data_IF_292903777759
#
_entry.id   IF_292903777759
#
_cell.length_a   1.000
_cell.length_b   1.000
_cell.length_c   1.000
_cell.angle_alpha   90.00
_cell.angle_beta   90.00
_cell.angle_gamma   90.00
#
_symmetry.space_group_name_H-M   'P 1'
#
loop_
_entity.id
_entity.type
_entity.pdbx_description
1 polymer ?
#
# COMPACT_ATOMS: atom_id res chain seq x y z
N UNK A 1 -30.33 -24.83 -10.10
CA UNK A 1 -29.61 -23.58 -8.59
C UNK A 1 -30.30 -22.22 -9.25
N UNK A 2 -30.59 -21.77 -7.79
CA UNK A 2 -31.07 -20.65 -8.07
C UNK A 2 -29.72 -19.59 -8.25
N UNK A 3 -30.01 -18.53 -8.93
CA UNK A 3 -29.23 -17.16 -9.73
C UNK A 3 -28.76 -16.85 -8.20
N UNK A 4 -27.51 -16.19 -8.42
CA UNK A 4 -26.83 -15.61 -7.24
C UNK A 4 -27.45 -14.23 -7.44
N UNK A 5 -28.22 -13.69 -6.13
CA UNK A 5 -28.63 -12.19 -6.22
C UNK A 5 -27.52 -11.11 -6.27
N UNK A 6 -27.77 -10.00 -6.98
CA UNK A 6 -27.02 -8.92 -7.02
C UNK A 6 -27.20 -8.07 -5.63
N UNK A 7 -25.86 -7.87 -5.57
CA UNK A 7 -25.41 -6.48 -4.81
C UNK A 7 -25.67 -7.04 -3.51
N UNK A 8 -24.87 -8.13 -2.17
CA UNK A 8 -24.82 -7.20 -0.99
C UNK A 8 -23.95 -5.94 -1.09
N UNK A 9 -24.10 -4.79 -0.80
CA UNK A 9 -23.95 -3.65 -0.73
C UNK A 9 -22.78 -3.82 0.18
N UNK A 10 -21.59 -3.52 0.61
CA UNK A 10 -20.58 -3.35 1.79
C UNK A 10 -21.09 -2.81 3.14
N UNK A 11 -21.53 -3.26 3.93
CA UNK A 11 -21.41 -2.01 5.07
C UNK A 11 -21.09 -0.71 4.66
N UNK A 12 -21.63 0.31 5.27
CA UNK A 12 -21.20 1.56 4.86
C UNK A 12 -19.31 1.79 5.95
N UNK A 13 -18.56 1.75 5.38
CA UNK A 13 -16.99 2.00 6.27
C UNK A 13 -17.35 3.05 7.45
N UNK A 14 -18.49 4.21 7.57
CA UNK A 14 -18.07 5.04 8.23
C UNK A 14 -18.92 5.20 9.62
N UNK A 15 -19.72 4.09 10.01
CA UNK A 15 -20.98 4.64 10.94
C UNK A 15 -20.44 4.49 12.51
N UNK A 16 -19.23 3.43 12.41
CA UNK A 16 -18.83 3.23 13.87
C UNK A 16 -17.86 3.64 14.23
N UNK A 17 -17.22 4.09 15.38
CA UNK A 17 -15.66 3.65 15.79
C UNK A 17 -14.86 2.81 15.63
N UNK A 18 -13.59 3.03 15.73
CA UNK A 18 -12.77 1.34 15.65
C UNK A 18 -12.81 1.02 16.74
N UNK A 19 -13.16 -0.47 16.80
CA UNK A 19 -13.65 -1.33 18.42
C UNK A 19 -14.91 -1.67 17.74
N UNK A 20 -15.78 -1.05 17.26
CA UNK A 20 -17.47 -1.58 16.96
C UNK A 20 -17.59 -2.70 16.21
N UNK A 21 -15.80 -3.67 15.54
CA UNK A 21 -16.09 -4.66 15.00
C UNK A 21 -14.88 -5.71 15.31
N UNK A 22 -14.64 -5.04 17.32
CA UNK A 22 -13.69 -6.15 17.73
C UNK A 22 -14.03 -7.83 17.45
N UNK A 23 -12.92 -8.48 17.55
CA UNK A 23 -13.41 -10.06 17.64
C UNK A 23 -13.71 -9.94 19.23
N UNK A 24 -14.51 -11.41 19.18
CA UNK A 24 -14.39 -12.33 20.46
C UNK A 24 -13.19 -12.45 21.31
N UNK A 25 -12.60 -12.18 22.46
CA UNK A 25 -11.72 -12.13 23.47
C UNK A 25 -11.23 -13.17 23.31
N UNK A 26 -11.50 -14.53 22.83
CA UNK A 26 -10.56 -16.12 22.33
C UNK A 26 -10.49 -15.82 20.86
N UNK A 27 -10.98 -15.24 20.30
CA UNK A 27 -10.03 -14.98 18.80
C UNK A 27 -9.20 -13.96 18.86
N UNK A 28 -9.54 -12.72 19.58
CA UNK A 28 -8.46 -12.09 19.56
C UNK A 28 -7.42 -11.99 20.35
N UNK A 29 -7.54 -12.94 21.67
CA UNK A 29 -5.87 -13.50 21.67
C UNK A 29 -5.56 -14.38 20.42
N UNK A 30 -6.04 -15.09 20.22
CA UNK A 30 -5.66 -16.19 19.23
C UNK A 30 -4.97 -15.46 18.04
N UNK A 31 -5.37 -14.48 17.48
CA UNK A 31 -4.61 -13.23 16.24
C UNK A 31 -3.65 -12.93 16.94
N UNK A 32 -3.56 -12.55 18.29
CA UNK A 32 -2.35 -12.03 19.22
C UNK A 32 -1.00 -12.70 19.16
N UNK A 33 -1.52 -14.23 19.50
CA UNK A 33 -0.74 -15.33 19.15
C UNK A 33 -0.22 -15.62 17.85
N UNK A 34 -1.00 -15.31 17.06
CA UNK A 34 -0.75 -15.78 15.73
C UNK A 34 0.51 -14.40 15.02
N UNK A 35 -0.07 -13.28 15.66
CA UNK A 35 1.25 -12.39 15.37
C UNK A 35 2.40 -12.10 15.60
N UNK A 36 2.69 -12.79 16.87
CA UNK A 36 4.07 -13.03 17.65
C UNK A 36 4.54 -14.45 17.31
N UNK A 37 4.25 -15.04 16.49
CA UNK A 37 4.61 -16.69 16.36
C UNK A 37 6.04 -16.55 15.54
N UNK A 38 6.46 -17.98 16.33
CA UNK A 38 7.61 -17.95 15.45
C UNK A 38 8.16 -17.77 13.95
N UNK A 39 9.22 -17.12 13.66
CA UNK A 39 9.30 -16.91 12.58
C UNK A 39 9.89 -18.09 11.23
N UNK A 40 8.87 -19.41 11.46
CA UNK A 40 9.43 -20.61 10.62
C UNK A 40 8.33 -21.35 10.48
N UNK A 41 8.40 -22.08 9.77
CA UNK A 41 7.45 -22.77 9.01
C UNK A 41 5.81 -23.34 10.05
N UNK A 42 6.17 -23.61 11.32
CA UNK A 42 5.42 -24.58 12.25
C UNK A 42 4.46 -22.82 12.79
N UNK A 43 4.93 -21.52 12.94
CA UNK A 43 4.29 -20.32 12.50
C UNK A 43 3.64 -20.12 12.09
N UNK A 44 4.24 -20.18 10.60
CA UNK A 44 3.40 -20.04 9.31
C UNK A 44 1.80 -20.71 9.58
N UNK A 45 2.15 -21.96 9.74
CA UNK A 45 1.08 -23.00 9.84
C UNK A 45 -0.22 -22.70 10.40
N UNK A 46 0.45 -22.02 11.69
CA UNK A 46 -0.45 -21.71 12.80
C UNK A 46 -1.33 -20.32 12.74
N UNK A 47 -0.16 -19.55 12.04
CA UNK A 47 -0.96 -17.97 11.46
C UNK A 47 -2.35 -18.27 10.20
N UNK A 48 -2.22 -19.53 9.94
CA UNK A 48 -2.66 -19.93 8.68
C UNK A 48 -3.79 -20.59 9.35
N UNK A 49 -3.85 -21.47 10.32
CA UNK A 49 -4.97 -21.88 10.88
C UNK A 49 -5.96 -21.00 12.09
N UNK A 50 -5.08 -19.98 12.53
CA UNK A 50 -5.69 -18.56 13.14
C UNK A 50 -6.44 -18.00 12.25
N UNK A 51 -6.22 -17.59 10.79
CA UNK A 51 -6.77 -17.06 10.13
C UNK A 51 -7.90 -17.54 9.03
N UNK A 52 -7.86 -18.46 9.15
CA UNK A 52 -9.01 -19.96 8.86
C UNK A 52 -10.22 -19.63 9.56
N UNK A 53 -9.61 -19.85 10.98
CA UNK A 53 -10.64 -19.43 11.68
C UNK A 53 -11.61 -18.41 12.11
N UNK A 54 -10.84 -16.85 11.89
CA UNK A 54 -11.55 -16.23 11.70
C UNK A 54 -11.89 -15.66 10.65
N UNK A 55 -11.91 -16.01 9.26
CA UNK A 55 -13.13 -16.10 8.50
C UNK A 55 -14.17 -16.98 8.24
N UNK A 56 -14.15 -17.91 9.42
CA UNK A 56 -15.25 -18.65 9.20
C UNK A 56 -15.94 -18.28 10.62
N UNK A 57 -15.78 -18.03 11.66
CA UNK A 57 -16.21 -17.47 13.05
C UNK A 57 -16.43 -16.17 13.64
N UNK A 58 -16.12 -15.04 12.46
CA UNK A 58 -16.35 -13.30 12.34
C UNK A 58 -16.58 -12.65 11.54
N UNK A 59 -17.59 -12.06 11.55
CA UNK A 59 -18.38 -11.33 10.44
C UNK A 59 -17.41 -10.24 9.96
N UNK A 60 -17.29 -9.74 8.61
CA UNK A 60 -16.37 -8.53 8.42
C UNK A 60 -17.41 -7.75 8.23
N UNK A 61 -16.07 -6.32 8.33
CA UNK A 61 -15.11 -6.02 8.65
C UNK A 61 -14.78 -6.37 10.36
N UNK A 62 -13.20 -6.77 10.15
CA UNK A 62 -13.15 -7.22 11.41
C UNK A 62 -12.14 -5.63 12.03
N UNK A 63 -11.94 -5.32 13.52
CA UNK A 63 -11.44 -4.29 14.08
C UNK A 63 -10.15 -5.12 14.71
N UNK A 64 -8.87 -4.91 14.24
CA UNK A 64 -7.81 -5.08 14.97
C UNK A 64 -6.55 -4.13 15.67
N UNK A 65 -5.77 -4.75 16.05
CA UNK A 65 -4.46 -3.58 16.35
C UNK A 65 -3.21 -4.73 15.91
N UNK A 66 -2.68 -4.23 15.11
CA UNK A 66 -1.17 -4.85 14.52
C UNK A 66 0.17 -4.06 15.02
N UNK A 67 0.74 -4.58 16.05
CA UNK A 67 1.55 -3.31 17.04
C UNK A 67 1.24 -2.02 17.28
N UNK A 68 1.28 -0.88 16.06
CA UNK A 68 0.76 0.17 16.50
C UNK A 68 -0.13 1.02 15.79
N UNK A 69 -0.73 -0.25 14.86
CA UNK A 69 -1.45 0.00 13.80
C UNK A 69 -2.97 -0.17 14.83
N UNK A 70 -4.09 0.91 14.48
CA UNK A 70 -5.11 0.11 14.35
C UNK A 70 -6.19 0.04 12.75
N UNK A 71 -6.22 -0.96 12.69
CA UNK A 71 -6.85 -1.33 11.19
C UNK A 71 -8.32 -2.14 11.49
N UNK A 72 -9.08 -1.54 10.45
CA UNK A 72 -10.68 -2.09 9.99
C UNK A 72 -10.32 -2.53 8.93
N UNK A 73 -10.67 -4.15 8.91
CA UNK A 73 -10.14 -5.03 7.38
C UNK A 73 -11.24 -5.66 7.18
N UNK A 74 -10.93 -5.74 5.72
CA UNK A 74 -11.93 -7.11 5.02
C UNK A 74 -11.22 -8.23 4.14
N UNK A 75 -11.03 -8.96 5.63
CA UNK A 75 -10.21 -9.96 4.81
C UNK A 75 -9.89 -11.04 3.63
N UNK A 76 -11.39 -10.67 2.85
CA UNK A 76 -11.84 -11.71 1.71
C UNK A 76 -11.62 -11.10 0.88
N UNK A 77 -11.27 -9.61 0.74
CA UNK A 77 -11.66 -8.81 -0.61
C UNK A 77 -10.12 -8.26 -0.82
N UNK A 78 -9.44 -7.98 0.18
CA UNK A 78 -8.02 -7.61 0.36
C UNK A 78 -6.73 -8.39 0.52
N UNK A 79 -5.67 -8.75 -0.07
CA UNK A 79 -5.03 -9.50 0.38
C UNK A 79 -3.76 -9.12 1.11
N UNK A 80 -3.39 -8.17 0.99
CA UNK A 80 -2.46 -7.58 1.77
C UNK A 80 -2.79 -7.35 3.29
N UNK A 81 -3.86 -6.98 3.37
CA UNK A 81 -4.52 -6.96 5.18
C UNK A 81 -4.92 -8.62 5.29
N UNK A 82 -5.01 -9.64 4.55
CA UNK A 82 -5.27 -10.84 4.99
C UNK A 82 -3.94 -11.56 5.30
N UNK A 83 -2.61 -11.08 4.54
CA UNK A 83 -1.44 -11.46 5.05
C UNK A 83 -1.01 -10.59 6.47
N UNK A 84 -1.20 -9.37 6.17
CA UNK A 84 -0.60 -8.65 7.23
C UNK A 84 -0.98 -8.51 8.82
N UNK A 85 -2.55 -9.30 8.25
CA UNK A 85 -3.34 -9.36 10.47
C UNK A 85 -2.65 -10.28 10.98
N UNK A 86 -2.25 -11.29 10.09
CA UNK A 86 -1.76 -12.67 11.04
C UNK A 86 0.11 -13.07 11.20
N UNK A 87 0.00 -13.00 9.98
CA UNK A 87 1.79 -12.60 9.72
C UNK A 87 2.38 -11.37 9.55
N UNK A 88 2.66 -10.36 10.14
CA UNK A 88 3.12 -9.31 10.25
C UNK A 88 4.54 -9.23 10.01
N UNK A 89 5.06 -9.72 10.52
CA UNK A 89 6.68 -9.81 10.85
C UNK A 89 7.07 -11.10 9.14
N UNK A 90 5.99 -11.28 8.20
CA UNK A 90 6.61 -11.45 6.89
C UNK A 90 5.95 -10.10 6.05
N UNK A 91 6.17 -9.13 6.68
CA UNK A 91 5.59 -7.54 5.67
C UNK A 91 6.81 -6.77 5.44
N UNK A 92 7.64 -7.17 4.53
CA UNK A 92 8.64 -6.51 3.65
C UNK A 92 9.52 -5.58 4.68
N UNK A 93 9.72 -6.00 5.79
CA UNK A 93 10.91 -5.71 6.84
C UNK A 93 12.03 -5.06 6.74
N UNK A 94 12.18 -5.51 5.62
CA UNK A 94 13.90 -5.24 5.19
C UNK A 94 13.32 -3.77 4.34
N UNK A 95 12.50 -3.64 3.32
CA UNK A 95 12.29 -2.43 2.82
C UNK A 95 11.82 -1.39 3.71
N UNK A 96 10.86 -1.51 4.92
CA UNK A 96 10.55 -1.02 5.91
C UNK A 96 11.30 -0.39 6.40
N UNK A 97 12.98 -1.31 7.29
CA UNK A 97 14.09 -0.32 8.00
C UNK A 97 15.12 -0.23 6.95
N UNK A 98 14.64 0.00 5.83
CA UNK A 98 15.44 0.71 4.43
C UNK A 98 15.07 2.12 4.32
N UNK A 99 13.39 2.69 3.91
CA UNK A 99 12.67 3.26 4.28
C UNK A 99 13.16 4.43 5.14
N UNK A 100 12.72 3.48 6.43
CA UNK A 100 12.75 4.57 8.21
C UNK A 100 14.46 4.84 8.10
N UNK A 101 15.36 3.98 7.90
CA UNK A 101 16.81 4.55 7.72
C UNK A 101 16.98 6.06 6.64
N UNK A 102 16.56 6.20 5.49
CA UNK A 102 16.12 6.78 4.53
C UNK A 102 15.65 8.25 5.07
N UNK A 103 14.50 8.65 5.97
CA UNK A 103 13.74 9.17 6.61
C UNK A 103 14.24 10.34 7.29
N UNK A 104 15.06 9.54 8.33
CA UNK A 104 15.27 10.23 9.61
C UNK A 104 13.49 10.43 10.65
N UNK A 105 13.49 11.40 11.67
CA UNK A 105 12.66 11.16 12.58
C UNK A 105 11.44 12.67 12.09
N UNK A 106 12.44 13.28 11.16
CA UNK A 106 11.81 14.68 10.53
C UNK A 106 11.25 14.56 8.87
N UNK A 107 11.77 13.41 8.29
CA UNK A 107 11.77 12.87 6.75
C UNK A 107 10.10 13.47 6.40
N UNK A 108 10.60 13.42 4.53
CA UNK A 108 8.69 12.65 4.20
C UNK A 108 8.91 11.95 3.13
N UNK A 109 7.70 10.80 3.46
CA UNK A 109 7.66 9.91 2.86
C UNK A 109 6.19 9.73 2.11
N UNK A 110 6.23 9.33 0.90
CA UNK A 110 5.48 9.57 -0.44
C UNK A 110 4.87 7.82 -0.38
N UNK A 111 4.01 7.32 -0.17
CA UNK A 111 3.30 5.76 -0.42
C UNK A 111 1.91 6.07 -1.67
N UNK A 112 2.83 5.56 -2.89
CA UNK A 112 1.88 5.38 -4.02
C UNK A 112 1.41 4.41 -4.37
N UNK A 113 -0.12 4.42 -4.73
CA UNK A 113 -0.61 2.87 -4.47
C UNK A 113 -0.81 1.92 -2.62
N UNK A 114 -1.30 3.46 -2.11
CA UNK A 114 -1.19 3.16 -0.59
C UNK A 114 -2.08 2.14 0.26
N UNK A 115 -2.67 1.68 -0.73
CA UNK A 115 -3.96 0.85 -0.63
C UNK A 115 -4.62 0.64 0.70
N UNK A 116 -4.46 -0.08 1.76
CA UNK A 116 -5.79 0.35 3.13
C UNK A 116 -4.51 0.96 4.25
N UNK A 117 -3.37 1.60 3.66
CA UNK A 117 -2.33 2.22 4.43
C UNK A 117 -1.64 1.40 4.68
N UNK A 118 -1.03 0.42 4.78
CA UNK A 118 -0.15 -1.01 5.86
C UNK A 118 1.37 0.23 5.79
N UNK A 119 1.67 0.59 5.01
CA UNK A 119 3.17 1.37 4.34
C UNK A 119 3.07 2.96 5.37
N UNK A 120 1.67 3.80 4.97
CA UNK A 120 1.86 4.86 5.20
C UNK A 120 1.74 4.58 6.76
N UNK A 121 0.88 3.62 7.34
CA UNK A 121 0.71 3.88 8.86
C UNK A 121 2.15 3.33 9.48
N UNK A 122 2.48 2.91 9.13
CA UNK A 122 3.68 1.66 9.70
C UNK A 122 4.75 2.91 9.62
N UNK A 123 4.73 3.62 8.86
CA UNK A 123 5.85 4.72 8.49
C UNK A 123 5.49 5.77 9.69
N UNK A 124 3.99 6.47 9.36
CA UNK A 124 3.54 7.42 10.18
C UNK A 124 3.66 7.26 12.23
N UNK A 125 3.99 5.99 12.02
CA UNK A 125 3.71 5.62 13.60
C UNK A 125 5.20 5.77 14.03
N UNK A 126 6.57 6.11 13.22
CA UNK A 126 7.73 6.29 13.68
C UNK A 126 8.22 7.67 13.28
N UNK A 127 7.56 8.33 12.42
CA UNK A 127 8.22 9.59 12.42
C UNK A 127 7.64 10.78 13.75
N UNK A 128 8.56 11.61 13.96
CA UNK A 128 8.44 12.77 14.64
C UNK A 128 7.31 13.55 14.09
N UNK A 129 6.96 14.58 15.36
CA UNK A 129 6.21 15.80 14.45
C UNK A 129 5.66 16.84 13.50
N UNK A 130 7.87 16.69 12.85
CA UNK A 130 7.74 17.35 11.99
C UNK A 130 7.91 16.38 10.15
N UNK A 131 7.82 15.43 10.68
CA UNK A 131 7.71 13.81 9.85
C UNK A 131 6.41 14.30 8.57
N UNK A 132 6.66 13.91 7.54
CA UNK A 132 5.51 13.97 6.43
C UNK A 132 5.31 12.94 5.91
N UNK A 133 3.84 12.56 5.69
CA UNK A 133 3.65 11.45 5.15
C UNK A 133 2.59 11.73 3.62
N UNK A 134 2.41 11.51 2.68
CA UNK A 134 1.22 11.72 1.46
C UNK A 134 1.26 10.41 1.08
N UNK A 135 0.03 9.55 1.35
CA UNK A 135 -0.17 8.80 0.87
C UNK A 135 -1.16 8.70 -0.57
N UNK A 136 -1.15 7.90 -1.38
CA UNK A 136 -2.35 8.31 -2.63
C UNK A 136 -2.57 6.90 -2.87
N UNK A 137 -4.20 7.27 -2.78
CA UNK A 137 -4.71 5.94 -3.39
C UNK A 137 -6.51 6.04 -4.17
N UNK A 138 -6.25 5.77 -5.43
CA UNK A 138 -7.07 5.75 -6.59
C UNK A 138 -8.38 5.49 -5.86
N UNK A 139 -8.72 3.83 -5.91
CA UNK A 139 -9.51 3.51 -5.51
C UNK A 139 -10.56 3.46 -4.41
N UNK A 140 -11.46 4.31 -4.79
CA UNK A 140 -12.98 4.70 -4.09
C UNK A 140 -12.90 4.42 -2.48
N UNK A 141 -13.66 2.63 -2.57
CA UNK A 141 -13.58 2.04 -1.84
C UNK A 141 -12.54 1.71 -0.64
N UNK A 142 -11.03 1.44 -1.70
CA UNK A 142 -9.71 0.75 -0.90
C UNK A 142 -9.46 2.68 -0.19
N UNK A 143 -9.32 3.95 -0.54
CA UNK A 143 -9.41 5.00 0.17
C UNK A 143 -10.15 5.46 0.99
N UNK A 144 -11.45 4.82 1.11
CA UNK A 144 -12.05 4.87 2.34
C UNK A 144 -11.59 4.19 3.67
N UNK A 145 -11.03 3.05 3.09
CA UNK A 145 -10.80 2.26 4.33
C UNK A 145 -8.88 2.78 5.05
N UNK A 146 -8.23 3.34 3.85
CA UNK A 146 -7.03 4.22 4.23
C UNK A 146 -7.39 5.11 5.14
N UNK A 147 -8.64 5.94 4.67
CA UNK A 147 -8.78 7.28 5.57
C UNK A 147 -9.56 7.08 7.19
N UNK A 148 -10.20 5.91 7.14
CA UNK A 148 -10.48 4.75 8.58
C UNK A 148 -9.18 5.03 8.88
N UNK A 149 -8.53 4.16 8.63
CA UNK A 149 -7.42 3.47 9.16
C UNK A 149 -6.10 4.31 9.88
N UNK A 150 -6.10 5.52 8.98
CA UNK A 150 -5.00 6.94 9.49
C UNK A 150 -5.91 7.34 10.85
N UNK A 151 -7.16 8.01 10.45
CA UNK A 151 -8.00 8.19 12.13
C UNK A 151 -7.69 7.50 13.47
N UNK A 152 -8.01 6.05 12.69
CA UNK A 152 -8.00 5.32 14.32
C UNK A 152 -6.46 4.79 14.99
N UNK A 153 -5.88 5.17 13.75
CA UNK A 153 -4.76 4.61 14.32
C UNK A 153 -3.24 5.83 15.00
N UNK A 154 -3.82 7.19 14.67
CA UNK A 154 -3.82 8.47 14.83
C UNK A 154 -4.23 8.88 15.66
N UNK A 155 -5.43 8.41 16.32
CA UNK A 155 -6.30 9.17 17.05
C UNK A 155 -6.07 9.42 18.50
N UNK A 156 -4.52 8.67 18.95
CA UNK A 156 -4.05 9.21 20.67
C UNK A 156 -3.08 9.58 19.71
N UNK A 157 -2.48 10.62 18.92
CA UNK A 157 -0.64 10.52 18.84
C UNK A 157 -1.22 11.79 18.16
N UNK A 158 -1.74 13.03 19.01
CA UNK A 158 -1.12 14.67 18.63
C UNK A 158 -0.39 15.42 18.44
N UNK A 159 0.85 14.55 18.95
CA UNK A 159 2.29 14.76 18.64
C UNK A 159 2.81 14.59 17.33
N UNK A 160 2.32 13.47 16.24
CA UNK A 160 2.50 12.62 15.14
C UNK A 160 2.89 13.35 13.99
N UNK A 161 3.22 12.75 12.94
CA UNK A 161 3.62 13.20 11.78
C UNK A 161 2.36 14.20 11.37
N UNK A 162 2.76 14.78 10.24
CA UNK A 162 1.31 15.61 9.16
C UNK A 162 1.16 14.42 8.11
N UNK A 163 -0.05 13.62 8.50
CA UNK A 163 -0.11 12.60 7.01
C UNK A 163 -1.65 12.80 6.57
N UNK A 164 -0.96 13.16 5.49
CA UNK A 164 -1.80 13.85 4.11
C UNK A 164 -2.58 12.34 3.33
N UNK A 165 -3.32 12.29 3.07
CA UNK A 165 -3.81 11.17 1.94
C UNK A 165 -5.08 11.90 0.48
N UNK A 166 -4.53 11.56 -0.51
CA UNK A 166 -5.65 12.18 -1.31
C UNK A 166 -5.99 10.73 -2.80
N UNK A 167 -7.01 10.60 -2.67
CA UNK A 167 -8.18 9.97 -3.78
C UNK A 167 -7.38 10.01 -5.05
N UNK A 168 -5.83 10.15 -5.63
CA UNK A 168 -5.19 10.50 -7.27
C UNK A 168 -4.58 8.90 -7.29
N UNK A 169 -4.58 8.80 -8.22
CA UNK A 169 -3.34 7.85 -9.30
C UNK A 169 -2.22 8.91 -9.53
N UNK A 170 -1.22 7.94 -9.79
CA UNK A 170 0.12 9.21 -10.39
C UNK A 170 0.22 8.20 -11.69
N UNK A 171 0.47 9.19 -12.74
CA UNK A 171 0.37 8.47 -14.12
C UNK A 171 1.02 9.91 -15.02
N UNK A 172 1.89 9.90 -16.08
CA UNK A 172 2.95 10.64 -16.60
C UNK A 172 1.65 11.77 -17.67
N UNK A 173 0.69 10.78 -18.51
CA UNK A 173 -0.33 11.84 -18.61
C UNK A 173 -1.31 12.80 -18.12
N UNK A 174 -1.29 12.32 -16.65
CA UNK A 174 -3.05 12.69 -16.08
C UNK A 174 -4.20 13.03 -16.48
N UNK A 175 -4.89 13.16 -15.52
CA UNK A 175 -6.53 13.15 -16.28
C UNK A 175 -7.41 11.83 -15.44
N UNK A 176 -8.38 11.80 -16.04
CA UNK A 176 -9.31 10.80 -15.94
C UNK A 176 -8.54 9.70 -16.52
N UNK A 177 -8.34 8.46 -15.77
CA UNK A 177 -7.89 6.99 -16.19
C UNK A 177 -8.67 5.77 -15.96
N UNK A 178 -8.47 4.70 -16.96
CA UNK A 178 -9.34 3.37 -16.53
C UNK A 178 -8.95 2.57 -15.57
N UNK A 179 -8.78 2.42 -14.32
CA UNK A 179 -8.37 1.22 -13.38
C UNK A 179 -9.18 0.04 -13.33
N UNK A 180 -8.60 -0.88 -13.97
CA UNK A 180 -9.36 -2.03 -14.03
C UNK A 180 -9.36 -2.52 -12.47
N UNK A 181 -10.24 -3.31 -11.88
CA UNK A 181 -10.47 -3.40 -10.46
C UNK A 181 -10.31 -4.91 -10.57
N UNK A 182 -9.40 -5.84 -9.70
CA UNK A 182 -9.86 -7.25 -9.29
C UNK A 182 -10.50 -7.12 -8.10
N UNK A 183 -11.98 -8.01 -8.79
CA UNK A 183 -13.08 -8.07 -7.38
C UNK A 183 -12.42 -9.16 -6.28
N UNK A 184 -11.49 -10.18 -6.48
CA UNK A 184 -10.77 -10.73 -5.72
C UNK A 184 -10.17 -10.26 -4.84
N UNK A 185 -9.51 -9.21 -4.92
CA UNK A 185 -8.17 -8.55 -4.61
C UNK A 185 -8.33 -7.32 -4.85
N UNK A 186 -8.68 -5.79 -4.30
CA UNK A 186 -8.86 -4.50 -4.15
C UNK A 186 -7.46 -4.10 -4.55
N UNK A 187 -6.52 -4.86 -3.69
CA UNK A 187 -4.83 -4.18 -3.88
C UNK A 187 -4.25 -4.62 -4.73
N UNK A 188 -4.65 -5.44 -5.84
CA UNK A 188 -4.57 -5.47 -7.34
C UNK A 188 -5.06 -5.13 -8.35
N UNK A 189 -5.34 -3.84 -8.24
CA UNK A 189 -6.19 -2.96 -8.97
C UNK A 189 -5.03 -2.55 -9.96
N UNK A 190 -5.10 -2.12 -11.18
CA UNK A 190 -3.93 -1.31 -12.10
C UNK A 190 -4.70 -0.62 -13.39
N UNK A 191 -4.12 0.40 -13.81
CA UNK A 191 -3.70 1.03 -15.32
C UNK A 191 -4.15 0.21 -16.35
N UNK A 192 -3.26 -0.55 -15.85
CA UNK A 192 -3.16 -1.94 -17.18
C UNK A 192 -4.33 -2.71 -17.41
N UNK A 193 -4.07 -3.07 -18.77
CA UNK A 193 -5.62 -3.88 -19.15
C UNK A 193 -5.08 -5.25 -18.89
N UNK A 194 -6.16 -5.70 -18.35
CA UNK A 194 -5.67 -7.44 -18.00
C UNK A 194 -5.31 -8.70 -19.40
N UNK A 195 -4.06 -9.03 -19.02
CA UNK A 195 -3.53 -9.93 -20.11
C UNK A 195 -1.47 -9.35 -20.15
N UNK A 196 -1.46 -8.15 -19.86
CA UNK A 196 -0.10 -7.93 -19.23
C UNK A 196 0.31 -8.18 -18.08
N UNK A 197 -0.89 -8.15 -17.12
CA UNK A 197 -0.16 -8.16 -15.48
C UNK A 197 0.18 -9.18 -15.64
N UNK A 198 1.30 -10.23 -15.30
CA UNK A 198 1.65 -11.75 -15.16
C UNK A 198 0.59 -12.81 -14.38
N UNK A 199 -0.11 -12.46 -13.73
CA UNK A 199 -1.05 -13.06 -12.80
C UNK A 199 -2.20 -14.09 -14.14
N UNK A 200 -2.03 -13.64 -15.26
CA UNK A 200 -3.03 -14.42 -15.95
C UNK A 200 -2.64 -15.16 -16.96
N UNK A 201 -1.66 -16.11 -17.42
CA UNK A 201 -1.17 -16.91 -18.30
C UNK A 201 -2.13 -17.92 -18.11
N UNK A 202 -3.13 -18.08 -18.60
CA UNK A 202 -3.69 -19.24 -19.03
C UNK A 202 -5.01 -19.06 -19.01
N UNK A 203 -6.32 -18.39 -19.20
CA UNK A 203 -7.48 -17.79 -18.73
C UNK A 203 -8.32 -17.62 -19.74
N UNK A 204 -8.39 -17.89 -20.74
CA UNK A 204 -9.55 -17.19 -21.61
C UNK A 204 -10.60 -16.94 -21.80
N UNK A 205 -11.15 -17.37 -20.40
CA UNK A 205 -12.97 -17.28 -19.85
C UNK A 205 -13.21 -16.28 -18.86
N UNK A 206 -12.39 -15.71 -18.57
CA UNK A 206 -12.59 -15.01 -16.86
C UNK A 206 -13.88 -13.50 -17.65
N UNK A 207 -14.91 -13.42 -17.04
CA UNK A 207 -15.86 -12.18 -16.99
C UNK A 207 -15.20 -10.91 -17.06
N UNK A 208 -15.36 -10.10 -17.65
CA UNK A 208 -14.83 -8.53 -18.18
C UNK A 208 -14.65 -7.92 -16.56
N UNK A 209 -13.21 -7.51 -16.38
CA UNK A 209 -13.03 -7.04 -15.12
C UNK A 209 -14.23 -5.54 -14.95
N UNK A 210 -14.93 -5.28 -14.04
CA UNK A 210 -15.04 -4.50 -13.77
C UNK A 210 -14.23 -3.17 -13.67
N UNK A 211 -14.38 -2.10 -14.18
CA UNK A 211 -13.66 -0.87 -14.59
C UNK A 211 -14.07 0.57 -13.93
N UNK A 212 -13.01 1.10 -13.09
CA UNK A 212 -13.34 2.45 -12.36
C UNK A 212 -12.64 3.58 -12.84
N UNK A 213 -13.15 4.44 -13.12
CA UNK A 213 -12.53 5.77 -13.93
C UNK A 213 -12.05 6.40 -12.18
N UNK A 214 -10.40 7.07 -12.42
CA UNK A 214 -9.72 7.58 -11.24
C UNK A 214 -8.82 8.48 -12.11
N UNK A 215 -8.97 9.67 -10.98
CA UNK A 215 -7.94 10.90 -11.49
C UNK A 215 -6.71 10.46 -11.02
N UNK A 216 -6.05 11.16 -11.94
CA UNK A 216 -4.32 10.60 -11.76
C UNK A 216 -3.70 12.22 -12.57
N UNK A 217 -2.62 12.32 -11.93
CA UNK A 217 -1.97 13.78 -11.85
C UNK A 217 -0.11 13.15 -11.67
N UNK A 218 0.58 13.48 -12.70
CA UNK A 218 2.11 13.51 -13.05
C UNK A 218 2.57 13.89 -10.97
N UNK A 219 3.69 12.80 -10.74
CA UNK A 219 4.07 12.80 -9.32
C UNK A 219 4.31 14.67 -9.19
N UNK A 220 5.76 14.72 -9.82
CA UNK A 220 5.89 16.41 -9.63
C UNK A 220 5.00 17.71 -9.47
N UNK A 221 3.32 17.17 -9.77
CA UNK A 221 2.53 18.20 -9.89
C UNK A 221 2.13 17.75 -8.57
N UNK A 222 1.47 16.60 -8.41
CA UNK A 222 1.05 16.64 -6.88
C UNK A 222 1.89 16.89 -5.67
N UNK A 223 4.01 16.80 -5.49
CA UNK A 223 4.00 16.91 -4.54
C UNK A 223 4.28 18.80 -4.87
N UNK A 224 4.21 19.29 -5.62
CA UNK A 224 4.00 20.95 -5.88
C UNK A 224 2.53 21.57 -4.85
N UNK A 225 1.48 20.80 -5.60
CA UNK A 225 0.17 21.53 -5.01
C UNK A 225 0.32 21.05 -3.42
N UNK A 226 0.67 19.59 -2.86
CA UNK A 226 1.05 19.66 -1.18
C UNK A 226 2.44 20.46 -0.72
N UNK A 227 2.74 21.37 -1.53
CA UNK A 227 4.08 22.10 -1.12
C UNK A 227 4.76 20.89 -0.37
N UNK A 228 4.89 20.20 -1.29
CA UNK A 228 6.07 19.10 -0.72
C UNK A 228 7.64 19.31 -1.71
N UNK A 229 8.38 19.71 -0.82
CA UNK A 229 9.77 20.36 -1.94
C UNK A 229 10.63 19.40 -1.65
N UNK A 230 11.12 18.25 -0.50
CA UNK A 230 11.89 17.25 0.10
C UNK A 230 11.26 16.27 -0.29
N UNK A 231 11.67 15.43 -0.49
CA UNK A 231 11.29 13.99 -0.42
C UNK A 231 12.59 12.86 0.21
N UNK A 232 12.37 12.22 1.32
CA UNK A 232 13.58 11.30 1.83
C UNK A 232 13.20 9.70 1.05
N UNK A 233 11.96 9.62 1.01
CA UNK A 233 11.56 8.09 0.99
C UNK A 233 10.23 7.76 0.24
N UNK A 234 9.97 6.72 -1.36
CA UNK A 234 9.21 6.61 -1.69
C UNK A 234 8.57 5.46 -1.71
N UNK A 235 7.36 4.73 -1.88
CA UNK A 235 6.87 3.47 -1.96
C UNK A 235 6.12 3.53 -2.76
N UNK A 236 6.29 2.81 -4.19
CA UNK A 236 5.58 2.75 -5.32
C UNK A 236 4.97 1.24 -5.39
N UNK A 237 3.67 0.93 -5.46
CA UNK A 237 3.08 -0.75 -5.61
C UNK A 237 1.75 -0.28 -6.59
N UNK A 238 1.68 0.02 -8.04
CA UNK A 238 0.47 0.44 -8.57
C UNK A 238 0.42 -0.91 -9.79
N UNK A 239 0.82 -2.05 -9.85
CA UNK A 239 0.90 -3.36 -10.09
C UNK A 239 1.13 -3.12 -11.66
N UNK A 240 2.03 -2.67 -12.38
CA UNK A 240 2.85 -2.56 -13.40
C UNK A 240 2.70 -1.44 -14.25
N UNK A 241 2.41 -0.53 -13.42
CA UNK A 241 2.40 0.78 -13.95
C UNK A 241 3.56 1.93 -13.50
N UNK A 242 4.78 1.73 -12.78
CA UNK A 242 5.55 1.72 -11.99
C UNK A 242 6.13 3.27 -12.84
N UNK A 243 6.80 2.47 -14.09
CA UNK A 243 7.37 3.53 -15.25
C UNK A 243 6.39 4.71 -15.72
N UNK A 244 5.33 4.50 -16.07
CA UNK A 244 4.71 5.66 -16.42
C UNK A 244 4.40 6.37 -15.35
N UNK A 245 4.36 5.81 -14.18
CA UNK A 245 4.60 7.41 -12.44
C UNK A 245 5.47 7.91 -12.71
N UNK A 246 6.96 7.11 -12.72
CA UNK A 246 8.55 7.28 -12.64
C UNK A 246 9.34 8.12 -13.58
N UNK A 247 8.70 8.08 -14.79
CA UNK A 247 9.79 8.15 -15.75
C UNK A 247 10.21 9.48 -15.81
N UNK A 248 8.92 10.15 -16.21
CA UNK A 248 9.05 11.88 -16.07
C UNK A 248 9.49 12.33 -14.96
N UNK A 249 8.82 12.15 -13.98
CA UNK A 249 9.54 12.46 -12.97
C UNK A 249 11.06 12.23 -12.46
N UNK A 250 11.84 10.95 -12.88
CA UNK A 250 12.85 11.02 -12.79
C UNK A 250 14.13 11.71 -13.99
N UNK A 251 13.20 12.04 -15.14
CA UNK A 251 13.96 13.11 -16.17
C UNK A 251 14.11 14.24 -15.89
N UNK A 252 13.00 14.93 -15.17
CA UNK A 252 12.91 16.06 -15.08
C UNK A 252 13.06 17.06 -13.77
N UNK A 253 12.89 16.19 -12.87
CA UNK A 253 13.28 16.62 -10.97
C UNK A 253 14.60 17.03 -10.99
N UNK A 254 14.81 17.89 -9.99
CA UNK A 254 15.95 18.08 -9.92
C UNK A 254 16.76 17.72 -8.94
N UNK A 255 17.98 17.17 -8.70
CA UNK A 255 18.52 16.42 -7.71
C UNK A 255 17.98 16.72 -6.33
N UNK A 256 17.81 17.56 -5.93
CA UNK A 256 17.59 18.03 -4.20
C UNK A 256 16.13 17.49 -4.14
N UNK A 257 14.84 17.22 -4.84
CA UNK A 257 14.09 16.69 -5.22
C UNK A 257 13.76 15.46 -5.31
N UNK A 258 14.99 14.55 -5.64
CA UNK A 258 14.51 12.91 -5.95
C UNK A 258 15.11 12.48 -4.17
N UNK A 259 14.01 11.39 -4.06
CA UNK A 259 14.07 11.06 -2.85
C UNK A 259 15.73 10.03 -2.70
N UNK A 260 15.92 9.43 -1.49
CA UNK A 260 16.96 9.10 -0.94
C UNK A 260 17.26 7.49 -1.29
N UNK A 261 15.98 6.98 -1.19
CA UNK A 261 15.16 5.34 -0.90
C UNK A 261 13.52 5.59 -1.70
N UNK A 262 13.78 4.19 -2.38
CA UNK A 262 12.51 3.94 -3.64
C UNK A 262 12.59 2.96 -3.44
N UNK A 263 11.08 2.44 -2.84
CA UNK A 263 11.06 1.06 -3.09
C UNK A 263 9.60 0.75 -3.95
N UNK A 264 10.09 -0.43 -4.95
CA UNK A 264 9.30 -0.34 -6.21
C UNK A 264 9.02 -1.99 -6.30
N UNK A 265 7.44 -2.37 -6.74
CA UNK A 265 6.98 -3.42 -6.87
C UNK A 265 8.18 -3.99 -8.18
N UNK A 266 8.22 -5.33 -7.91
CA UNK A 266 8.91 -6.06 -9.13
C UNK A 266 8.31 -6.45 -10.32
N UNK A 267 7.36 -5.69 -11.45
CA UNK A 267 6.96 -5.59 -12.64
C UNK A 267 7.42 -5.04 -13.44
N UNK A 268 8.99 -5.30 -13.47
CA UNK A 268 9.95 -4.79 -15.39
C UNK A 268 9.33 -5.43 -16.06
N UNK A 269 8.57 -6.57 -16.12
CA UNK A 269 7.60 -7.56 -17.00
C UNK A 269 6.25 -6.94 -18.27
N UNK A 270 5.91 -5.59 -16.97
CA UNK A 270 4.70 -4.74 -17.44
C UNK A 270 5.21 -3.51 -18.20
N UNK A 271 6.41 -3.16 -17.95
CA UNK A 271 7.06 -1.83 -17.93
C UNK A 271 7.24 -1.38 -19.58
N UNK A 272 6.61 -0.10 -20.03
CA UNK A 272 6.97 -0.14 -21.62
C UNK A 272 8.74 0.18 -21.37
N UNK A 273 9.22 1.25 -20.73
CA UNK A 273 10.36 1.71 -20.69
C UNK A 273 11.39 1.21 -19.08
N UNK A 274 12.79 1.36 -19.46
CA UNK A 274 13.82 0.86 -18.54
C UNK A 274 13.87 2.19 -17.37
N UNK A 275 12.77 1.35 -16.25
CA UNK A 275 13.13 2.23 -15.60
C UNK A 275 14.52 2.54 -14.60
N UNK A 276 14.79 0.61 -14.33
CA UNK A 276 15.89 0.59 -13.50
C UNK A 276 17.06 1.25 -14.51
N UNK A 277 17.43 1.40 -15.75
CA UNK A 277 18.41 2.52 -16.70
C UNK A 277 18.52 3.99 -15.96
N UNK A 278 17.20 3.83 -15.70
CA UNK A 278 16.95 5.47 -15.22
C UNK A 278 17.36 5.89 -14.09
N UNK A 279 16.49 5.02 -13.51
CA UNK A 279 17.27 5.18 -11.91
C UNK A 279 18.94 5.21 -11.94
N UNK A 280 19.13 4.37 -12.61
CA UNK A 280 20.90 4.46 -12.30
C UNK A 280 21.47 5.02 -12.89
N UNK A 281 21.06 5.83 -14.25
CA UNK A 281 21.32 7.47 -14.98
C UNK A 281 21.25 8.48 -13.53
N UNK A 282 20.16 8.53 -12.65
CA UNK A 282 19.99 9.12 -11.37
C UNK A 282 20.80 8.68 -10.48
N UNK A 283 22.21 8.40 -10.58
CA UNK A 283 22.79 7.68 -9.46
C UNK A 283 21.84 6.88 -8.05
N UNK A 284 20.55 6.07 -8.19
CA UNK A 284 20.14 5.02 -7.78
C UNK A 284 21.05 4.08 -8.02
N UNK A 285 21.02 2.95 -6.74
CA UNK A 285 21.34 1.48 -6.56
C UNK A 285 20.98 0.67 -6.20
N UNK A 286 20.53 -0.55 -6.49
CA UNK A 286 19.57 -1.66 -5.58
C UNK A 286 20.59 -2.12 -4.23
N UNK A 287 19.87 -1.95 -3.50
CA UNK A 287 20.49 -2.24 -1.78
C UNK A 287 19.53 -3.86 -1.51
N UNK A 288 18.36 -3.69 -1.63
CA UNK A 288 17.86 -5.12 -1.73
C UNK A 288 16.76 -5.40 -2.44
N UNK A 289 16.30 -6.75 -2.39
CA UNK A 289 15.67 -6.94 -3.73
C UNK A 289 14.72 -8.15 -3.40
N UNK A 290 13.84 -8.46 -2.69
CA UNK A 290 12.98 -9.46 -2.43
C UNK A 290 11.93 -10.12 -3.39
N UNK A 291 11.17 -11.30 -3.12
CA UNK A 291 10.18 -11.61 -4.41
C UNK A 291 9.56 -10.28 -5.30
N UNK A 292 8.75 -9.48 -3.93
CA UNK A 292 7.91 -8.62 -4.60
C UNK A 292 8.47 -7.11 -4.93
N UNK A 293 9.41 -6.77 -4.53
CA UNK A 293 9.94 -5.40 -4.31
C UNK A 293 11.61 -5.19 -4.32
N UNK A 294 12.29 -4.00 -5.35
CA UNK A 294 13.49 -4.07 -5.26
C UNK A 294 13.09 -2.38 -4.19
N UNK A 295 14.48 -1.90 -3.17
CA UNK A 295 14.39 -1.09 -2.77
C UNK A 295 15.87 0.04 -3.65
N UNK A 296 15.84 0.78 -4.01
CA UNK A 296 17.00 1.94 -4.49
C UNK A 296 17.45 2.35 -4.03
N UNK A 297 18.46 2.90 -3.90
CA UNK A 297 19.00 4.27 -2.93
C UNK A 297 20.18 5.13 -3.19
N UNK A 298 20.18 6.12 -3.23
CA UNK A 298 21.69 7.08 -3.91
C UNK A 298 22.05 7.68 -2.40
N UNK A 299 22.99 8.77 -2.87
CA UNK A 299 23.57 9.37 -1.98
C UNK A 299 22.68 11.04 -1.79
N UNK A 300 22.44 11.65 -0.48
CA UNK A 300 22.15 12.64 -0.72
C UNK A 300 22.39 13.57 -1.65
N UNK A 301 22.10 14.77 -2.20
CA UNK A 301 22.35 15.49 -2.46
C UNK A 301 23.17 16.58 -1.28
N UNK A 302 24.49 17.30 -1.10
CA UNK A 302 24.62 18.38 -0.75
C UNK A 302 23.77 19.35 -0.58
N UNK A 303 23.19 19.66 0.86
CA UNK A 303 22.20 20.97 1.07
C UNK A 303 22.82 22.40 0.05
#
# INVERSE_FOLDING_TARGET
MPPLSPTRRSAPLADAGFGAHAPSARLGHLIRLAQSAPRNWLGQQFAQLVRALVLRRHALPLDVVVGRLRLRCWLRDNHSERKFVFMPWRFDAEERRLIVQALGPDGTFVDIGANVGLYTLDIATQLGPRGRVLALEPHPPTFERLRFNVQATLADRPDGPRVQIERLGVHDAGGELRLHLDPGNLGGSSLLPRGRSGADAGAATRPEAPVSTVSCRPLAQILDAQGIERVDAIKIDIEGAEDSALMDYLRHQPEARLPVCLVIENSEHLWRQDLPAALHARGFRPQHRSRLNTVYCRARAPA
#
